data_IF_319900942821
#
_entry.id   IF_319900942821
#
_cell.length_a   1.000
_cell.length_b   1.000
_cell.length_c   1.000
_cell.angle_alpha   90.00
_cell.angle_beta   90.00
_cell.angle_gamma   90.00
#
_symmetry.space_group_name_H-M   'P 1'
#
loop_
_entity.id
_entity.type
_entity.pdbx_description
1 polymer ?
#
# COMPACT_ATOMS: atom_id res chain seq x y z
N UNK A 1 -14.27 2.04 -3.19
CA UNK A 1 -12.67 1.80 -2.35
C UNK A 1 -12.35 0.27 -3.17
N UNK A 2 -11.57 0.38 -4.19
CA UNK A 2 -11.40 -0.98 -4.62
C UNK A 2 -10.42 -1.00 -6.35
N UNK A 3 -9.99 0.15 -6.20
CA UNK A 3 -9.38 0.04 -7.69
C UNK A 3 -7.35 -0.08 -7.81
N UNK A 4 -6.87 0.61 -8.33
CA UNK A 4 -5.24 -0.32 -8.73
C UNK A 4 -4.61 0.32 -7.16
N UNK A 5 -5.17 0.70 -5.98
CA UNK A 5 -4.79 0.70 -4.69
C UNK A 5 -4.69 -0.73 -3.99
N UNK A 6 -5.39 -1.42 -4.06
CA UNK A 6 -5.87 -2.98 -3.74
C UNK A 6 -4.44 -3.98 -3.63
N UNK A 7 -3.73 -4.08 -5.28
CA UNK A 7 -2.24 -4.35 -5.02
C UNK A 7 -1.51 -3.82 -4.00
N UNK A 8 -1.24 -2.52 -3.65
CA UNK A 8 -0.20 -2.02 -3.15
C UNK A 8 -0.88 -2.33 -1.09
N UNK A 9 -1.89 -2.53 -0.93
CA UNK A 9 -2.39 -2.99 0.36
C UNK A 9 -2.15 -4.11 0.97
N UNK A 10 -2.79 -4.94 -0.38
CA UNK A 10 -2.17 -6.28 -0.15
C UNK A 10 -0.69 -6.84 0.11
N UNK A 11 0.37 -5.91 -0.82
CA UNK A 11 1.81 -6.33 -0.76
C UNK A 11 2.72 -6.22 0.81
N UNK A 12 1.61 -4.68 1.22
CA UNK A 12 2.21 -4.04 2.50
C UNK A 12 1.80 -5.29 3.50
N UNK A 13 0.48 -5.41 3.82
CA UNK A 13 -0.03 -6.79 4.96
C UNK A 13 1.22 -7.86 4.55
N UNK A 14 1.89 -8.45 3.74
CA UNK A 14 2.65 -9.52 3.60
C UNK A 14 4.26 -9.05 3.71
N UNK A 15 4.44 -8.04 3.88
CA UNK A 15 5.73 -7.83 4.35
C UNK A 15 5.70 -7.51 5.99
N UNK A 16 4.71 -6.84 6.34
CA UNK A 16 4.61 -6.54 7.82
C UNK A 16 4.44 -8.49 8.44
N UNK A 17 3.84 -9.47 7.68
CA UNK A 17 3.75 -10.47 8.23
C UNK A 17 5.09 -11.49 8.33
N UNK A 18 5.59 -11.00 7.49
CA UNK A 18 7.39 -12.34 6.86
C UNK A 18 8.15 -10.81 7.36
N UNK A 19 8.43 -10.19 7.26
CA UNK A 19 9.91 -8.97 7.22
C UNK A 19 9.46 -8.80 9.21
N UNK A 20 8.34 -8.50 9.97
CA UNK A 20 8.19 -7.89 11.05
C UNK A 20 7.53 -8.85 12.05
N UNK A 21 7.61 -10.10 11.65
CA UNK A 21 6.46 -11.14 12.56
C UNK A 21 4.94 -10.43 13.20
N UNK A 22 4.60 -9.76 12.11
CA UNK A 22 3.31 -9.08 12.97
C UNK A 22 1.71 -10.59 13.08
N UNK A 23 1.32 -10.45 13.49
CA UNK A 23 0.15 -10.93 13.35
C UNK A 23 -1.03 -10.21 12.11
N UNK A 24 -1.79 -10.53 11.89
CA UNK A 24 -2.80 -10.75 10.55
C UNK A 24 -3.53 -9.04 11.14
N UNK A 25 -3.75 -8.97 11.95
CA UNK A 25 -5.07 -7.60 12.85
C UNK A 25 -3.45 -6.52 12.98
N UNK A 26 -2.37 -6.50 13.36
CA UNK A 26 -1.36 -5.70 13.76
C UNK A 26 -0.73 -5.52 12.09
N UNK A 27 -0.61 -5.94 11.47
CA UNK A 27 -0.35 -6.49 9.83
C UNK A 27 -1.05 -4.92 9.14
N UNK A 28 -2.60 -5.22 9.37
CA UNK A 28 -3.51 -4.23 8.67
C UNK A 28 -3.58 -3.12 8.91
N UNK A 29 -3.53 -3.15 10.70
CA UNK A 29 -3.38 -1.85 11.76
C UNK A 29 -2.31 -0.85 11.44
N UNK A 30 -0.90 -1.22 10.93
CA UNK A 30 -0.14 -0.73 11.00
C UNK A 30 0.20 0.22 9.86
N UNK A 31 1.15 1.27 9.54
CA UNK A 31 0.99 2.52 9.50
C UNK A 31 1.26 2.21 7.44
N UNK A 32 0.19 2.58 6.39
CA UNK A 32 0.60 2.24 5.33
C UNK A 32 0.60 3.74 4.42
N UNK A 33 2.04 3.03 3.84
CA UNK A 33 2.51 3.95 2.61
C UNK A 33 1.60 4.25 1.50
N UNK A 34 1.18 5.36 0.90
CA UNK A 34 0.57 5.30 -0.74
C UNK A 34 1.84 5.95 -1.69
N UNK A 35 2.24 4.69 -2.28
CA UNK A 35 3.26 5.50 -3.66
C UNK A 35 2.41 5.48 -4.67
N UNK A 36 2.40 7.05 -4.99
CA UNK A 36 1.87 7.29 -5.85
C UNK A 36 2.96 7.77 -7.23
N UNK A 37 2.97 6.98 -8.40
CA UNK A 37 3.75 7.62 -8.89
C UNK A 37 3.69 8.74 -9.53
N UNK A 38 4.57 9.63 -9.47
CA UNK A 38 4.16 11.20 -9.85
C UNK A 38 4.95 11.19 -11.28
N UNK A 39 3.97 10.96 -12.09
CA UNK A 39 4.53 11.11 -13.80
C UNK A 39 3.56 12.66 -13.59
N UNK A 40 4.99 13.90 -14.08
CA UNK A 40 4.67 14.88 -14.09
C UNK A 40 3.93 14.58 -16.03
N UNK A 41 2.78 14.29 -15.87
CA UNK A 41 2.47 15.07 -17.08
C UNK A 41 1.01 16.38 -16.39
N UNK A 42 1.67 17.21 -16.98
CA UNK A 42 1.08 18.36 -17.57
C UNK A 42 0.15 18.28 -18.65
N UNK A 43 -1.09 17.73 -18.45
CA UNK A 43 -2.46 17.84 -19.23
C UNK A 43 -2.89 18.98 -18.88
N UNK A 44 -3.20 20.51 -19.25
CA UNK A 44 -3.94 21.58 -19.85
C UNK A 44 -5.02 20.40 -19.84
N UNK A 45 -6.32 20.39 -19.54
CA UNK A 45 -7.87 21.37 -19.67
C UNK A 45 -8.92 20.97 -18.84
#
# INVERSE_FOLDING_TARGET
MGGAMQPQGHAQIVINIIDFDMNLQEAGDAPRIRHQSNNNQQEEK
#
